data_IF_708643049692
#
_entry.id   IF_708643049692
#
_cell.length_a   1.000
_cell.length_b   1.000
_cell.length_c   1.000
_cell.angle_alpha   90.00
_cell.angle_beta   90.00
_cell.angle_gamma   90.00
#
_symmetry.space_group_name_H-M   'P 1'
#
loop_
_entity.id
_entity.type
_entity.pdbx_description
1 polymer ?
#
# COMPACT_ATOMS: atom_id res chain seq x y z
N UNK A 1 -64.69 2.34 -17.24
CA UNK A 1 -63.64 1.60 -15.73
C UNK A 1 -62.95 0.64 -16.03
N UNK A 2 -61.58 0.60 -16.33
CA UNK A 2 -60.51 1.48 -15.97
C UNK A 2 -59.31 1.71 -17.36
N UNK A 3 -59.09 2.97 -17.20
CA UNK A 3 -57.66 2.33 -18.89
C UNK A 3 -57.19 1.32 -17.86
N UNK A 4 -56.32 0.82 -19.19
CA UNK A 4 -54.66 0.15 -18.79
C UNK A 4 -54.12 1.24 -18.40
N UNK A 5 -53.54 2.02 -18.14
CA UNK A 5 -52.43 2.80 -17.46
C UNK A 5 -51.44 2.78 -19.11
N UNK A 6 -51.06 3.45 -19.65
CA UNK A 6 -50.19 2.93 -20.74
C UNK A 6 -48.95 2.88 -19.51
N UNK A 7 -48.14 2.16 -19.35
CA UNK A 7 -46.92 2.05 -18.90
C UNK A 7 -46.02 3.06 -20.28
N UNK A 8 -45.63 4.01 -19.98
CA UNK A 8 -45.32 5.18 -21.11
C UNK A 8 -43.67 4.41 -21.12
N UNK A 9 -43.54 4.12 -22.57
CA UNK A 9 -42.77 3.06 -23.38
C UNK A 9 -41.44 3.66 -23.41
N UNK A 10 -41.59 5.78 -22.92
CA UNK A 10 -40.50 6.12 -22.90
C UNK A 10 -39.51 5.91 -21.11
N UNK A 11 -40.72 5.82 -20.33
CA UNK A 11 -39.54 5.87 -18.83
C UNK A 11 -39.35 4.45 -19.48
N UNK A 12 -39.53 3.14 -19.52
CA UNK A 12 -38.86 2.08 -19.95
C UNK A 12 -37.83 1.94 -20.29
N UNK A 13 -38.16 2.18 -21.80
CA UNK A 13 -36.50 3.03 -22.41
C UNK A 13 -35.46 3.61 -21.72
N UNK A 14 -36.02 4.59 -20.76
CA UNK A 14 -34.62 5.41 -20.28
C UNK A 14 -34.01 4.43 -19.47
N UNK A 15 -35.20 3.54 -18.25
CA UNK A 15 -34.43 2.53 -17.11
C UNK A 15 -34.02 1.62 -18.09
N UNK A 16 -33.99 1.00 -19.33
CA UNK A 16 -33.55 0.39 -20.01
C UNK A 16 -32.40 1.39 -20.30
N UNK A 17 -31.53 2.36 -20.39
CA UNK A 17 -30.50 2.63 -21.04
C UNK A 17 -29.51 3.04 -19.72
N UNK A 18 -30.68 3.63 -18.75
CA UNK A 18 -29.71 3.87 -17.51
C UNK A 18 -29.25 2.19 -17.14
N UNK A 19 -29.87 1.25 -17.01
CA UNK A 19 -29.57 0.07 -16.60
C UNK A 19 -27.83 -0.44 -17.24
N UNK A 20 -27.95 -0.12 -18.48
CA UNK A 20 -26.93 -0.05 -19.35
C UNK A 20 -25.76 0.44 -19.25
N UNK A 21 -26.00 1.78 -18.75
CA UNK A 21 -24.81 2.70 -18.30
C UNK A 21 -24.28 2.26 -17.17
N UNK A 22 -25.37 2.05 -15.74
CA UNK A 22 -24.92 1.67 -14.73
C UNK A 22 -24.03 0.41 -14.81
N UNK A 23 -24.34 -0.63 -15.61
CA UNK A 23 -23.76 -1.88 -16.05
C UNK A 23 -22.00 -1.42 -16.24
N UNK A 24 -21.96 -0.73 -17.44
CA UNK A 24 -20.49 -0.41 -17.90
C UNK A 24 -19.81 0.28 -16.87
N UNK A 25 -20.47 1.44 -16.26
CA UNK A 25 -19.77 1.90 -15.00
C UNK A 25 -19.34 1.00 -14.07
N UNK A 26 -20.26 -0.10 -13.56
CA UNK A 26 -19.96 -0.92 -12.55
C UNK A 26 -18.69 -1.89 -13.30
N UNK A 27 -19.03 -2.32 -14.71
CA UNK A 27 -17.46 -3.31 -14.83
C UNK A 27 -16.54 -2.42 -15.27
N UNK A 28 -15.88 -1.32 -15.58
CA UNK A 28 -15.09 -0.27 -15.57
C UNK A 28 -14.60 0.31 -14.17
N UNK A 29 -15.28 0.00 -13.39
CA UNK A 29 -14.74 -0.10 -12.20
C UNK A 29 -14.29 -1.28 -11.35
N UNK A 30 -14.97 -2.58 -11.31
CA UNK A 30 -14.11 -3.50 -11.40
C UNK A 30 -13.33 -3.70 -11.92
N UNK A 31 -12.93 -3.23 -13.19
CA UNK A 31 -11.63 -3.75 -14.04
C UNK A 31 -10.60 -3.07 -12.83
N UNK A 32 -11.03 -1.78 -12.43
CA UNK A 32 -9.55 -0.96 -12.03
C UNK A 32 -9.39 -1.29 -10.40
N UNK A 33 -10.30 -1.91 -10.32
CA UNK A 33 -10.03 -2.24 -8.44
C UNK A 33 -9.51 -3.72 -8.31
N UNK A 34 -9.83 -4.58 -9.13
CA UNK A 34 -9.33 -6.04 -8.79
C UNK A 34 -7.67 -5.83 -9.31
N UNK A 35 -7.29 -5.22 -10.59
CA UNK A 35 -5.80 -5.04 -10.55
C UNK A 35 -4.81 -4.34 -8.92
N UNK A 36 -5.83 -3.68 -8.35
CA UNK A 36 -5.24 -2.43 -7.11
C UNK A 36 -5.38 -3.15 -5.95
N UNK A 37 -6.54 -4.55 -6.38
CA UNK A 37 -6.58 -5.07 -4.89
C UNK A 37 -5.20 -6.28 -4.98
N UNK A 38 -5.10 -6.81 -6.48
CA UNK A 38 -3.58 -7.67 -6.18
C UNK A 38 -2.55 -6.96 -6.28
N UNK A 39 -2.33 -5.91 -6.70
CA UNK A 39 -1.05 -5.27 -6.51
C UNK A 39 -0.98 -4.39 -4.84
N UNK A 40 -2.03 -4.31 -4.00
CA UNK A 40 -2.07 -4.44 -2.56
C UNK A 40 -1.58 -4.97 -1.67
N UNK A 41 -2.14 -6.52 -2.76
CA UNK A 41 -1.80 -7.76 -1.59
C UNK A 41 -0.43 -8.26 -1.70
N UNK A 42 0.20 -7.66 -3.12
CA UNK A 42 1.45 -7.99 -3.57
C UNK A 42 2.83 -7.38 -2.64
N UNK A 43 1.49 -5.55 -2.36
CA UNK A 43 2.71 -4.89 -1.33
C UNK A 43 3.06 -5.27 -0.22
N UNK A 44 1.81 -5.91 0.46
CA UNK A 44 1.74 -6.47 1.82
C UNK A 44 2.44 -7.64 2.03
N UNK A 45 2.35 -8.51 1.12
CA UNK A 45 3.12 -9.59 0.90
C UNK A 45 4.51 -9.35 0.98
N UNK A 46 5.51 -8.29 0.27
CA UNK A 46 6.99 -7.77 -0.07
C UNK A 46 7.05 -7.07 1.38
N UNK A 47 6.08 -6.14 2.07
CA UNK A 47 6.32 -5.45 3.03
C UNK A 47 6.58 -7.03 4.46
N UNK A 48 5.72 -7.86 4.58
CA UNK A 48 5.62 -8.70 5.45
C UNK A 48 7.38 -9.63 5.31
N UNK A 49 7.74 -9.64 4.04
CA UNK A 49 8.82 -10.49 3.84
C UNK A 49 10.46 -9.35 4.35
N UNK A 50 9.91 -8.27 4.30
CA UNK A 50 11.46 -7.14 4.56
C UNK A 50 10.96 -6.87 5.75
N UNK A 51 9.71 -7.26 7.10
CA UNK A 51 9.86 -7.25 8.34
C UNK A 51 10.79 -8.54 9.06
N UNK A 52 10.46 -9.59 8.36
CA UNK A 52 11.44 -10.73 8.92
C UNK A 52 12.43 -10.92 8.39
N UNK A 53 13.09 -10.18 7.22
CA UNK A 53 14.58 -10.20 6.81
C UNK A 53 14.71 -9.23 7.93
N UNK A 54 14.63 -8.11 8.08
CA UNK A 54 14.67 -7.18 9.00
C UNK A 54 14.88 -7.35 11.01
N UNK A 55 13.91 -8.83 10.91
CA UNK A 55 14.51 -9.26 12.18
C UNK A 55 16.03 -9.54 12.14
N UNK A 56 17.01 -10.28 11.05
CA UNK A 56 17.95 -10.66 11.58
C UNK A 56 19.07 -9.34 11.41
N UNK A 57 18.33 -8.25 11.62
CA UNK A 57 19.62 -7.19 11.45
C UNK A 57 19.95 -6.62 13.20
N UNK A 58 21.06 -6.27 13.10
CA UNK A 58 21.00 -5.52 14.12
C UNK A 58 21.12 -3.44 14.36
N UNK A 59 20.55 -3.00 14.89
CA UNK A 59 20.09 -1.25 14.69
C UNK A 59 21.45 -0.91 15.86
N UNK A 60 22.01 0.00 15.53
CA UNK A 60 22.45 1.34 16.16
C UNK A 60 22.09 2.25 15.87
N UNK A 61 21.89 3.43 17.08
CA UNK A 61 22.25 4.88 16.39
C UNK A 61 23.17 5.81 16.19
N UNK A 62 23.69 5.91 15.59
CA UNK A 62 24.77 7.08 15.39
C UNK A 62 24.62 8.53 15.51
N UNK A 63 23.61 9.17 15.30
CA UNK A 63 22.91 10.37 15.35
C UNK A 63 21.84 10.49 15.24
N UNK A 64 21.12 11.66 15.23
CA UNK A 64 19.61 12.00 15.50
C UNK A 64 19.21 11.29 13.67
N UNK A 65 18.32 10.90 13.99
CA UNK A 65 17.40 10.15 13.25
C UNK A 65 18.04 8.96 11.78
N UNK A 66 19.33 8.90 12.41
CA UNK A 66 20.60 8.45 11.79
C UNK A 66 21.00 6.91 12.56
N UNK A 67 21.32 5.97 11.94
CA UNK A 67 21.39 4.47 12.17
C UNK A 67 22.24 3.50 11.62
N UNK A 68 22.71 2.70 12.18
CA UNK A 68 24.12 2.45 11.53
C UNK A 68 23.30 0.51 11.23
N UNK A 69 22.90 -0.15 10.41
CA UNK A 69 22.38 -1.44 10.52
C UNK A 69 23.41 -2.48 9.62
N UNK A 70 23.47 -3.67 10.91
CA UNK A 70 24.41 -4.31 10.63
C UNK A 70 23.94 -5.93 10.19
N UNK A 71 23.64 -6.21 8.93
CA UNK A 71 23.77 -7.61 8.69
C UNK A 71 24.54 -8.56 8.65
N UNK A 72 24.87 -9.61 8.19
CA UNK A 72 25.87 -10.94 8.35
C UNK A 72 27.26 -10.41 7.77
N UNK A 73 27.11 -9.19 6.62
CA UNK A 73 28.32 -9.42 5.79
C UNK A 73 28.44 -7.82 5.66
N UNK A 74 27.56 -6.76 5.74
CA UNK A 74 26.92 -5.48 4.91
C UNK A 74 26.72 -4.89 6.29
N UNK A 75 26.88 -3.51 5.98
CA UNK A 75 26.55 -2.29 7.31
C UNK A 75 26.08 -1.75 6.02
N UNK A 76 24.48 -1.26 6.58
CA UNK A 76 23.62 -0.31 6.10
C UNK A 76 23.84 1.02 6.87
N UNK A 77 23.56 2.32 6.49
CA UNK A 77 22.98 3.51 6.81
C UNK A 77 21.91 3.81 6.51
N UNK A 78 20.94 4.36 7.57
CA UNK A 78 19.60 4.47 7.68
C UNK A 78 19.73 5.82 7.95
N UNK A 79 18.71 6.91 6.86
CA UNK A 79 17.97 7.96 7.70
C UNK A 79 16.48 8.35 7.75
N UNK A 80 16.31 8.32 8.75
CA UNK A 80 14.82 8.20 9.14
C UNK A 80 14.11 9.26 8.74
N UNK A 81 14.89 10.82 8.97
CA UNK A 81 14.19 12.25 8.43
C UNK A 81 14.71 12.15 6.82
N UNK A 82 15.22 12.00 6.41
CA UNK A 82 15.70 11.98 4.75
C UNK A 82 14.68 10.79 4.33
N UNK A 83 14.44 9.66 5.03
CA UNK A 83 13.80 8.51 4.34
C UNK A 83 14.63 7.74 3.01
N UNK A 84 16.28 7.46 4.05
CA UNK A 84 16.86 6.95 2.63
C UNK A 84 17.77 5.53 3.52
N UNK A 85 18.47 5.04 2.58
CA UNK A 85 19.06 3.63 3.26
C UNK A 85 20.26 3.72 1.99
N UNK A 86 21.39 3.01 2.59
CA UNK A 86 22.60 2.84 1.60
C UNK A 86 22.24 1.95 0.46
N UNK A 87 21.38 0.90 0.87
CA UNK A 87 20.74 -0.11 -0.20
C UNK A 87 19.63 0.43 -1.51
N UNK A 88 19.18 2.14 -1.47
CA UNK A 88 18.95 2.72 -2.31
C UNK A 88 17.24 2.25 -2.37
N UNK A 89 16.61 0.78 -1.60
CA UNK A 89 15.08 0.66 -1.85
C UNK A 89 14.35 1.49 -1.01
N UNK A 90 15.01 2.18 -0.04
CA UNK A 90 14.26 2.97 0.63
C UNK A 90 13.99 4.53 0.13
N UNK A 91 14.96 4.83 -0.74
CA UNK A 91 14.79 6.03 -1.83
C UNK A 91 13.85 6.27 -2.72
N UNK A 92 14.28 5.28 -3.50
CA UNK A 92 13.39 4.94 -4.31
C UNK A 92 11.87 5.04 -4.31
N UNK A 93 11.07 3.99 -3.74
CA UNK A 93 10.02 3.92 -3.56
C UNK A 93 8.98 3.91 -2.54
N UNK A 94 10.25 4.54 -1.70
CA UNK A 94 9.61 5.17 0.13
C UNK A 94 8.80 4.33 0.55
N UNK A 95 9.24 2.97 0.45
CA UNK A 95 8.80 1.76 0.78
C UNK A 95 9.75 1.21 1.86
N UNK A 96 9.86 1.33 3.45
CA UNK A 96 10.97 1.12 4.01
C UNK A 96 11.27 -0.58 3.55
N UNK A 97 12.82 -0.61 2.98
CA UNK A 97 13.18 -1.95 2.71
C UNK A 97 13.74 -2.39 4.05
N UNK A 98 14.08 -3.50 4.71
CA UNK A 98 14.74 -4.18 5.64
C UNK A 98 15.31 -3.43 6.67
N UNK A 99 16.31 -2.52 6.27
CA UNK A 99 16.93 -2.08 7.39
C UNK A 99 16.34 -1.01 7.46
N UNK A 100 15.63 -0.24 7.05
CA UNK A 100 14.27 0.92 7.25
C UNK A 100 13.36 0.17 8.39
N UNK A 101 12.68 -0.87 7.83
CA UNK A 101 11.88 -1.53 8.90
C UNK A 101 12.49 -1.49 10.34
N UNK A 102 13.46 -2.64 10.13
CA UNK A 102 14.29 -2.63 12.00
C UNK A 102 14.88 -1.28 12.49
N UNK A 103 15.10 -0.24 11.52
CA UNK A 103 15.78 0.78 12.06
C UNK A 103 14.24 1.60 13.04
N UNK A 104 13.02 1.66 12.02
CA UNK A 104 11.84 2.03 12.93
C UNK A 104 11.17 1.41 13.91
N UNK A 105 11.28 0.17 13.81
CA UNK A 105 11.04 -0.67 14.92
C UNK A 105 12.27 -0.52 16.03
N UNK A 106 13.45 -0.51 16.08
CA UNK A 106 14.33 0.12 16.86
C UNK A 106 13.69 1.19 17.53
N UNK A 107 13.07 2.39 16.84
CA UNK A 107 12.57 3.33 17.72
C UNK A 107 11.24 3.82 18.34
N UNK A 108 10.29 2.52 17.64
CA UNK A 108 8.96 2.89 18.22
C UNK A 108 8.50 1.46 19.00
N UNK A 109 9.46 0.46 18.71
CA UNK A 109 8.88 -0.66 19.59
C UNK A 109 7.91 -1.40 18.66
N UNK A 110 6.97 -1.97 19.41
CA UNK A 110 6.03 -2.63 18.68
C UNK A 110 4.63 -1.98 18.64
N UNK A 111 4.64 -0.88 18.19
CA UNK A 111 3.82 0.70 17.28
C UNK A 111 4.58 0.95 16.40
N UNK A 112 5.88 0.44 15.75
CA UNK A 112 6.48 0.67 14.41
C UNK A 112 5.53 0.53 13.60
N UNK A 113 4.11 0.10 13.08
CA UNK A 113 3.54 -0.33 12.36
C UNK A 113 3.12 1.08 11.48
N UNK A 114 2.56 1.83 12.59
CA UNK A 114 2.00 3.03 12.34
C UNK A 114 3.06 4.30 12.12
N UNK A 115 4.29 3.91 12.13
CA UNK A 115 5.22 4.72 11.93
C UNK A 115 6.37 4.67 10.99
N UNK A 116 5.24 3.34 9.66
CA UNK A 116 6.04 3.07 8.87
C UNK A 116 5.81 4.34 7.37
N UNK A 117 4.66 5.21 7.17
CA UNK A 117 4.57 6.12 6.78
C UNK A 117 4.84 7.60 7.22
N UNK A 118 4.65 7.59 8.58
CA UNK A 118 4.79 9.45 9.15
C UNK A 118 6.30 9.70 9.17
#
# INVERSE_FOLDING_TARGET
>A
MFDVEREFPIVALFDEINRIFALLFHQRRMELVTPQIDLFLQLKKDILEYVNAGNKLLTHQIANYKFSVTGHRYVATVDLQRRTCTCRIFCLDKIPCPHAMTTIRSQHGDDFGNQIYL
#
